data_IF_062689657466
#
_entry.id   IF_062689657466
#
_cell.length_a   1.000
_cell.length_b   1.000
_cell.length_c   1.000
_cell.angle_alpha   90.00
_cell.angle_beta   90.00
_cell.angle_gamma   90.00
#
_symmetry.space_group_name_H-M   'P 1'
#
loop_
_entity.id
_entity.type
_entity.pdbx_description
1 polymer ?
#
# COMPACT_ATOMS: atom_id res chain seq x y z
N UNK A 1 27.04 0.20 -21.10
CA UNK A 1 26.05 0.96 -20.93
C UNK A 1 25.57 1.01 -19.55
N UNK A 2 25.58 2.16 -19.10
CA UNK A 2 25.62 3.06 -17.67
C UNK A 2 23.92 2.24 -17.28
N UNK A 3 24.08 1.41 -15.94
CA UNK A 3 22.88 1.57 -15.26
C UNK A 3 22.10 2.89 -14.29
N UNK A 4 21.09 3.39 -15.26
CA UNK A 4 20.40 4.79 -14.47
C UNK A 4 20.08 4.41 -13.25
N UNK A 5 20.29 5.48 -12.23
CA UNK A 5 20.13 5.38 -10.65
C UNK A 5 18.40 5.09 -11.06
N UNK A 6 17.45 5.14 -10.06
CA UNK A 6 16.07 5.13 -9.75
C UNK A 6 15.54 6.48 -9.91
N UNK A 7 16.37 7.39 -8.88
CA UNK A 7 16.37 8.99 -8.95
C UNK A 7 16.29 9.40 -10.60
N UNK A 8 17.11 9.15 -11.02
CA UNK A 8 17.54 9.62 -12.55
C UNK A 8 16.33 9.05 -13.55
N UNK A 9 15.21 8.42 -12.93
CA UNK A 9 14.14 7.90 -14.00
C UNK A 9 12.91 9.21 -13.95
N UNK A 10 12.25 9.11 -15.10
CA UNK A 10 10.90 9.92 -15.20
C UNK A 10 9.65 9.16 -14.42
N UNK A 11 8.61 9.68 -13.88
CA UNK A 11 7.37 9.24 -13.19
C UNK A 11 7.13 7.96 -14.17
N UNK A 12 6.76 8.38 -15.31
CA UNK A 12 6.31 7.23 -15.87
C UNK A 12 7.05 6.15 -15.98
N UNK A 13 8.23 6.35 -16.69
CA UNK A 13 9.72 4.72 -16.26
C UNK A 13 8.98 3.98 -15.38
N UNK A 14 9.12 5.20 -13.73
CA UNK A 14 9.15 4.85 -12.74
C UNK A 14 8.37 3.92 -12.57
N UNK A 15 6.77 4.28 -12.87
CA UNK A 15 5.48 3.35 -12.60
C UNK A 15 6.00 2.08 -13.92
N UNK A 16 5.88 2.50 -14.88
CA UNK A 16 5.67 1.16 -15.62
C UNK A 16 6.91 0.15 -15.01
N UNK A 17 8.35 0.34 -14.84
CA UNK A 17 8.84 -0.22 -14.09
C UNK A 17 8.65 -1.01 -12.92
N UNK A 18 7.86 -0.49 -11.84
CA UNK A 18 7.27 -1.02 -10.86
C UNK A 18 6.11 -1.89 -11.17
N UNK A 19 5.05 -1.98 -11.52
CA UNK A 19 4.05 -2.24 -12.52
C UNK A 19 4.90 -3.92 -12.67
N UNK A 20 5.48 -3.48 -13.66
CA UNK A 20 6.37 -5.07 -14.21
C UNK A 20 7.26 -5.54 -13.48
N UNK A 21 7.57 -4.88 -12.04
CA UNK A 21 7.90 -6.10 -10.75
C UNK A 21 7.30 -6.57 -10.18
N UNK A 22 5.89 -6.11 -9.91
CA UNK A 22 4.75 -6.58 -9.21
C UNK A 22 4.11 -7.57 -9.92
N UNK A 23 3.89 -7.27 -11.64
CA UNK A 23 2.40 -7.74 -12.38
C UNK A 23 3.23 -9.50 -12.53
N UNK A 24 2.11 -10.60 -11.91
CA UNK A 24 2.56 -12.06 -12.08
C UNK A 24 3.49 -12.56 -10.82
N UNK A 25 4.04 -11.57 -9.55
CA UNK A 25 4.24 -11.69 -8.56
C UNK A 25 3.59 -12.33 -7.36
N UNK A 26 4.05 -13.78 -6.65
CA UNK A 26 3.47 -14.58 -5.80
C UNK A 26 2.29 -13.51 -4.83
N UNK A 27 3.35 -12.56 -4.67
CA UNK A 27 3.00 -11.80 -3.33
C UNK A 27 2.22 -10.69 -3.71
N UNK A 28 1.90 -10.25 -5.44
CA UNK A 28 1.72 -8.77 -5.76
C UNK A 28 0.32 -8.32 -4.21
N UNK A 29 -0.85 -9.52 -4.49
CA UNK A 29 -1.36 -8.46 -3.02
C UNK A 29 -1.09 -7.96 -1.88
N UNK A 30 0.38 -9.09 -1.49
CA UNK A 30 1.11 -8.22 -0.08
C UNK A 30 1.41 -7.09 -0.41
N UNK A 31 2.27 -6.77 -1.23
CA UNK A 31 2.97 -5.88 -2.47
C UNK A 31 2.08 -4.60 -2.26
N UNK A 32 1.27 -4.71 -3.33
CA UNK A 32 0.13 -3.79 -3.29
C UNK A 32 -0.34 -3.00 -1.86
N UNK A 33 -1.02 -4.08 -0.52
CA UNK A 33 -1.38 -3.54 0.17
C UNK A 33 -0.64 -2.69 1.14
N UNK A 34 0.79 -3.20 1.26
CA UNK A 34 1.88 -2.70 1.74
C UNK A 34 2.22 -1.18 0.98
N UNK A 35 2.41 -1.11 -0.02
CA UNK A 35 2.35 0.24 -0.66
C UNK A 35 1.41 1.51 -0.36
N UNK A 36 0.34 0.70 -0.22
CA UNK A 36 -1.07 1.58 -0.08
C UNK A 36 -0.89 1.89 1.18
N UNK A 37 -0.38 1.08 2.29
CA UNK A 37 -0.45 1.61 3.45
C UNK A 37 0.57 2.53 3.64
N UNK A 38 2.06 2.16 3.75
CA UNK A 38 2.77 3.16 3.43
C UNK A 38 2.63 4.72 2.66
N UNK A 39 2.05 4.45 1.67
CA UNK A 39 1.52 5.64 0.95
C UNK A 39 0.21 6.26 1.48
N UNK A 40 -1.05 5.75 1.94
CA UNK A 40 -1.58 6.26 2.78
C UNK A 40 -1.55 7.22 4.06
N UNK A 41 -0.04 6.54 5.17
CA UNK A 41 0.16 7.22 6.30
C UNK A 41 0.99 8.26 5.61
N UNK A 42 1.68 8.73 4.60
CA UNK A 42 2.55 9.58 4.03
C UNK A 42 2.03 10.20 3.22
N UNK A 43 0.93 10.33 2.71
CA UNK A 43 0.38 11.07 1.64
C UNK A 43 0.25 12.89 2.18
N UNK A 44 1.00 13.60 1.29
CA UNK A 44 1.37 14.94 1.81
C UNK A 44 -0.21 15.45 1.67
N UNK A 45 -0.76 16.29 2.45
CA UNK A 45 -1.75 16.63 2.20
C UNK A 45 -2.25 17.80 1.37
N UNK A 46 -1.16 18.48 0.65
CA UNK A 46 -1.42 18.99 -0.75
C UNK A 46 -1.31 17.87 -2.05
N UNK A 47 -0.76 16.94 -1.87
CA UNK A 47 -1.11 15.47 -2.66
C UNK A 47 -2.67 15.03 -2.51
N UNK A 48 -3.03 14.59 -1.15
CA UNK A 48 -4.55 14.30 -0.74
C UNK A 48 -5.39 15.18 -1.23
N UNK A 49 -4.82 16.85 -1.67
CA UNK A 49 -5.85 17.60 -2.33
C UNK A 49 -6.30 17.37 -3.79
N UNK A 50 -4.50 17.07 -4.40
CA UNK A 50 -4.49 17.09 -5.79
C UNK A 50 -5.22 15.56 -6.63
N UNK A 51 -5.58 14.72 -5.46
CA UNK A 51 -6.04 13.66 -5.83
C UNK A 51 -7.94 13.67 -5.24
N UNK A 52 -8.05 14.83 -4.66
CA UNK A 52 -9.63 14.47 -4.06
C UNK A 52 -10.05 13.64 -2.59
N UNK A 53 -9.09 13.49 -2.06
CA UNK A 53 -8.99 12.34 -0.73
C UNK A 53 -8.96 13.33 0.54
N UNK A 54 -8.76 14.19 0.49
CA UNK A 54 -8.72 14.80 1.62
C UNK A 54 -9.86 14.77 2.79
N UNK A 55 -10.84 13.97 2.14
CA UNK A 55 -11.91 13.66 3.89
C UNK A 55 -11.80 12.04 3.71
N UNK A 56 -10.71 11.25 3.16
CA UNK A 56 -10.54 9.99 3.45
C UNK A 56 -10.16 9.75 4.17
N UNK A 57 -10.09 8.67 5.22
CA UNK A 57 -9.58 8.48 6.37
C UNK A 57 -8.61 7.54 6.02
N UNK A 58 -7.68 6.77 6.71
CA UNK A 58 -6.39 5.98 6.60
C UNK A 58 -6.60 4.70 5.60
N UNK A 59 -8.02 4.04 6.07
CA UNK A 59 -8.20 2.73 5.70
C UNK A 59 -9.30 2.92 4.35
N UNK A 60 -9.70 4.06 4.39
CA UNK A 60 -11.00 4.08 2.77
C UNK A 60 -9.14 4.74 1.94
N UNK A 61 -8.12 5.39 2.56
CA UNK A 61 -7.24 5.56 1.65
C UNK A 61 -6.12 4.33 0.56
N UNK A 62 -6.15 3.40 1.98
CA UNK A 62 -5.62 2.04 1.63
C UNK A 62 -6.09 1.39 0.76
N UNK A 63 -7.64 1.26 0.77
CA UNK A 63 -8.61 0.45 0.02
C UNK A 63 -8.50 1.14 -1.68
N UNK A 64 -8.41 2.20 -1.67
CA UNK A 64 -8.27 3.27 -3.09
C UNK A 64 -6.93 2.83 -3.35
N UNK A 65 -6.12 2.83 -3.01
CA UNK A 65 -4.29 2.72 -3.45
C UNK A 65 -4.29 1.27 -3.93
N UNK A 66 -4.72 0.12 -2.90
CA UNK A 66 -4.34 -0.91 -3.26
C UNK A 66 -5.53 -1.71 -4.40
N UNK A 67 -6.48 -1.11 -4.80
CA UNK A 67 -7.50 -1.67 -5.30
C UNK A 67 -7.03 -1.05 -6.62
N UNK A 68 -6.41 0.20 -6.93
CA UNK A 68 -6.21 0.32 -7.62
C UNK A 68 -4.81 0.45 -8.24
N UNK A 69 -4.01 -0.33 -7.72
CA UNK A 69 -2.23 -0.93 -7.72
C UNK A 69 -3.37 -2.69 -8.40
N UNK A 70 -4.04 -3.33 -8.10
CA UNK A 70 -4.35 -4.83 -8.41
C UNK A 70 -5.84 -4.47 -9.73
N UNK A 71 -5.92 -3.85 -9.39
CA UNK A 71 -6.95 -3.35 -10.50
C UNK A 71 -6.31 -3.46 -12.06
N UNK A 72 -5.72 -3.86 -12.40
CA UNK A 72 -4.92 -3.53 -14.32
C UNK A 72 -5.82 -3.85 -15.29
N UNK A 73 -6.99 -5.13 -14.74
CA UNK A 73 -8.06 -5.34 -15.22
C UNK A 73 -9.06 -5.37 -15.71
N UNK A 74 -9.94 -4.00 -14.79
CA UNK A 74 -11.15 -4.34 -13.81
C UNK A 74 -11.73 -2.39 -13.75
N UNK A 75 -10.72 -2.10 -13.61
CA UNK A 75 -10.93 -0.64 -13.07
C UNK A 75 -10.32 0.02 -14.42
N UNK A 76 -10.97 1.84 -15.06
CA UNK A 76 -10.68 2.21 -15.93
C UNK A 76 -9.05 2.93 -15.94
N UNK A 77 -8.49 2.78 -16.16
CA UNK A 77 -6.80 3.41 -16.75
C UNK A 77 -6.57 4.48 -15.52
N UNK A 78 -7.73 5.18 -15.50
CA UNK A 78 -7.18 6.60 -14.24
C UNK A 78 -7.40 6.18 -12.83
N UNK A 79 -8.16 4.79 -12.77
CA UNK A 79 -7.78 4.27 -11.14
C UNK A 79 -6.35 3.76 -10.57
N UNK A 80 -5.75 2.95 -11.66
CA UNK A 80 -4.61 2.51 -11.92
C UNK A 80 -3.25 3.51 -11.95
N UNK A 81 -3.70 5.02 -12.32
CA UNK A 81 -2.95 6.02 -12.44
C UNK A 81 -2.64 7.11 -11.38
N UNK A 82 -4.47 7.48 -10.56
CA UNK A 82 -4.38 7.90 -9.41
C UNK A 82 -3.49 7.10 -8.27
N UNK A 83 -3.74 5.70 -8.30
CA UNK A 83 -3.03 4.93 -6.93
C UNK A 83 -1.64 5.44 -7.45
N UNK A 84 -0.94 5.15 -8.08
CA UNK A 84 0.67 4.95 -8.66
C UNK A 84 0.97 6.53 -8.33
N UNK A 85 0.17 7.58 -8.84
CA UNK A 85 0.22 8.97 -8.51
C UNK A 85 0.62 9.17 -7.03
N UNK A 86 -0.38 8.71 -6.29
CA UNK A 86 -0.34 8.91 -4.87
C UNK A 86 0.92 8.19 -4.21
N UNK A 87 1.12 6.93 -4.59
CA UNK A 87 2.28 6.35 -4.26
C UNK A 87 3.45 6.70 -4.67
N UNK A 88 3.77 7.78 -6.19
CA UNK A 88 4.89 8.17 -6.30
C UNK A 88 4.91 9.63 -5.66
N UNK A 89 3.70 10.32 -5.24
CA UNK A 89 3.71 11.41 -4.04
C UNK A 89 4.12 11.31 -2.89
N UNK A 90 3.85 9.88 -2.35
CA UNK A 90 4.12 9.66 -1.03
C UNK A 90 5.22 9.27 -0.47
N UNK A 91 5.79 8.51 -1.20
CA UNK A 91 7.41 7.46 -1.52
C UNK A 91 7.99 7.95 -2.44
N UNK A 92 9.51 7.83 -1.66
CA UNK A 92 10.98 7.46 -2.65
C UNK A 92 10.76 6.53 -3.67
N UNK A 93 11.43 6.97 -4.97
CA UNK A 93 11.22 5.53 -5.53
C UNK A 93 12.04 4.11 -4.98
N UNK A 94 13.41 4.32 -4.42
CA UNK A 94 13.70 3.52 -3.61
C UNK A 94 13.52 2.85 -2.19
N UNK A 95 12.24 3.12 -1.53
CA UNK A 95 11.48 3.05 -0.38
C UNK A 95 10.67 2.13 -1.31
N UNK A 96 9.38 2.40 -2.71
CA UNK A 96 9.16 1.22 -3.31
C UNK A 96 9.63 0.64 -3.55
N UNK A 97 10.32 0.20 -4.09
CA UNK A 97 11.44 -0.60 -4.67
C UNK A 97 11.91 -1.77 -3.65
N UNK A 98 12.67 -1.25 -2.09
CA UNK A 98 13.16 -2.10 -1.38
C UNK A 98 11.41 -2.96 -0.84
N UNK A 99 10.30 -2.41 -0.54
CA UNK A 99 8.90 -2.84 -0.58
C UNK A 99 8.85 -4.05 -0.90
N UNK A 100 8.71 -3.96 -2.60
CA UNK A 100 8.58 -4.76 -3.93
C UNK A 100 9.70 -6.28 -3.63
N UNK A 101 10.82 -5.49 -3.51
CA UNK A 101 11.88 -6.55 -3.82
C UNK A 101 12.33 -7.80 -2.32
N UNK A 102 11.68 -6.93 -1.38
CA UNK A 102 12.13 -7.36 0.45
C UNK A 102 10.72 -8.04 1.14
N UNK A 103 9.70 -8.09 0.42
CA UNK A 103 8.03 -8.36 0.19
C UNK A 103 8.16 -9.28 2.07
N UNK A 104 8.94 -10.18 2.30
CA UNK A 104 8.84 -11.00 3.19
C UNK A 104 9.27 -10.51 4.65
N UNK A 105 10.54 -9.56 4.29
CA UNK A 105 10.58 -8.69 5.79
C UNK A 105 9.89 -7.37 6.11
N UNK A 106 8.77 -6.88 5.17
CA UNK A 106 8.07 -6.14 5.60
C UNK A 106 6.62 -6.46 6.25
N UNK A 107 6.27 -8.23 5.62
CA UNK A 107 5.41 -8.88 5.86
C UNK A 107 5.40 -9.52 7.28
N UNK A 108 6.17 -10.29 7.60
CA UNK A 108 6.84 -10.96 8.76
C UNK A 108 6.79 -9.82 10.17
N UNK A 109 7.15 -8.14 9.65
CA UNK A 109 7.21 -7.50 10.42
C UNK A 109 5.60 -6.93 10.63
N UNK A 110 4.88 -6.22 9.70
CA UNK A 110 3.35 -6.28 9.78
C UNK A 110 2.64 -7.34 10.81
N UNK A 111 2.92 -8.82 10.29
CA UNK A 111 2.57 -9.57 11.25
C UNK A 111 2.61 -9.49 12.60
N UNK A 112 4.07 -9.22 12.70
CA UNK A 112 4.48 -9.20 14.19
C UNK A 112 3.79 -8.27 15.26
N UNK A 113 3.18 -7.07 14.25
CA UNK A 113 2.64 -6.35 15.11
C UNK A 113 0.89 -6.67 15.30
N UNK A 114 0.45 -6.98 13.86
CA UNK A 114 -1.02 -7.18 14.16
C UNK A 114 -1.36 -8.62 14.83
N UNK A 115 -0.63 -9.59 14.41
CA UNK A 115 -0.89 -10.59 15.28
C UNK A 115 -1.22 -10.47 16.71
N UNK A 116 -0.46 -9.80 17.49
CA UNK A 116 -0.94 -9.09 19.16
C UNK A 116 -1.89 -8.40 19.20
N UNK A 117 -2.23 -7.71 18.18
CA UNK A 117 -3.51 -6.92 18.37
C UNK A 117 -5.11 -7.54 18.49
N UNK A 118 -4.85 -8.88 17.19
CA UNK A 118 -6.21 -9.04 17.01
C UNK A 118 -6.10 -10.02 18.11
N UNK A 119 -5.49 -10.80 18.33
CA UNK A 119 -5.82 -11.82 20.19
C UNK A 119 -5.90 -10.90 21.18
N UNK A 120 -5.47 -9.69 21.18
CA UNK A 120 -6.12 -9.17 22.55
C UNK A 120 -7.30 -8.22 21.96
N UNK A 121 -7.44 -8.13 20.94
CA UNK A 121 -9.23 -8.16 20.37
C UNK A 121 -10.17 -8.87 20.57
N UNK A 122 -9.63 -9.98 20.33
CA UNK A 122 -10.71 -11.17 20.71
C UNK A 122 -10.53 -11.96 21.77
N UNK A 123 -9.60 -11.42 23.12
CA UNK A 123 -9.44 -11.63 24.27
C UNK A 123 -10.67 -11.24 24.80
N UNK A 124 -10.53 -9.56 24.58
CA UNK A 124 -11.38 -8.59 24.93
C UNK A 124 -13.04 -8.79 24.71
N UNK A 125 -13.09 -9.14 23.43
CA UNK A 125 -14.90 -9.53 23.04
C UNK A 125 -15.02 -10.85 23.69
N UNK A 126 -14.21 -12.12 23.91
CA UNK A 126 -14.60 -12.63 24.87
C UNK A 126 -14.73 -12.72 26.13
N UNK A 127 -14.09 -11.57 26.66
CA UNK A 127 -14.27 -11.18 28.04
C UNK A 127 -16.09 -10.51 28.10
N UNK A 128 -16.13 -9.35 27.48
CA UNK A 128 -17.62 -9.28 27.02
C UNK A 128 -18.56 -9.97 26.91
N UNK A 129 -18.67 -10.90 26.14
CA UNK A 129 -19.71 -11.86 26.13
C UNK A 129 -19.63 -12.76 27.18
N UNK A 130 -18.99 -13.22 27.76
CA UNK A 130 -18.66 -14.01 28.95
C UNK A 130 -19.30 -13.37 30.13
N UNK A 131 -19.30 -12.20 30.26
CA UNK A 131 -19.94 -10.79 31.30
C UNK A 131 -21.18 -11.07 31.20
N UNK A 132 -21.82 -11.25 29.76
CA UNK A 132 -23.44 -10.75 29.76
C UNK A 132 -24.50 -11.96 30.44
N UNK A 133 -23.72 -13.45 30.34
CA UNK A 133 -23.84 -14.51 30.67
C UNK A 133 -24.64 -14.74 32.09
N UNK A 134 -24.36 -13.60 33.13
CA UNK A 134 -24.34 -13.43 34.69
C UNK A 134 -25.87 -12.65 34.82
#
# INVERSE_FOLDING_TARGET
MKARKLNELERPELKSMFVSLISGHDKETEIAYLLALFAAIKLPLSSAGKHDVTECDISELIDIIETGILNQNGAGLDEEEKAWSMVLDSLHPEKIFDIITNIDYYMNRYNAITKPLEQLEYTMLKIFTEMEVV
#
